data_IF_742206169552
#
_entry.id   IF_742206169552
#
_cell.length_a   1.000
_cell.length_b   1.000
_cell.length_c   1.000
_cell.angle_alpha   90.00
_cell.angle_beta   90.00
_cell.angle_gamma   90.00
#
_symmetry.space_group_name_H-M   'P 1'
#
loop_
_entity.id
_entity.type
_entity.pdbx_description
1 polymer ?
#
# COMPACT_ATOMS: atom_id res chain seq x y z
N UNK A 1 1.19 14.59 -50.76
CA UNK A 1 2.26 13.93 -50.17
C UNK A 1 1.32 12.98 -49.21
N UNK A 2 1.72 11.62 -49.60
CA UNK A 2 1.56 10.60 -48.78
C UNK A 2 2.11 10.36 -47.69
N UNK A 3 1.69 9.92 -46.46
CA UNK A 3 2.04 9.50 -45.36
C UNK A 3 1.61 8.20 -45.04
N UNK A 4 2.42 7.06 -45.34
CA UNK A 4 1.74 5.60 -45.47
C UNK A 4 3.42 5.02 -44.72
N UNK A 5 3.35 4.57 -42.93
CA UNK A 5 4.74 4.14 -42.41
C UNK A 5 4.59 4.59 -41.33
N UNK A 6 4.41 4.30 -40.16
CA UNK A 6 5.10 2.74 -39.58
C UNK A 6 3.29 2.08 -38.79
N UNK A 7 2.72 0.99 -39.06
CA UNK A 7 1.82 0.84 -38.32
C UNK A 7 1.84 -1.09 -38.32
N UNK A 8 2.98 -1.29 -37.67
CA UNK A 8 3.66 -2.66 -37.98
C UNK A 8 3.84 -2.81 -36.49
N UNK A 9 3.25 -3.17 -35.21
CA UNK A 9 4.10 -3.43 -34.14
C UNK A 9 3.05 -3.66 -32.32
N UNK A 10 1.64 -3.21 -32.60
CA UNK A 10 0.57 -3.15 -31.63
C UNK A 10 0.25 -4.76 -31.27
N UNK A 11 0.64 -5.71 -31.84
CA UNK A 11 -0.49 -6.87 -32.15
C UNK A 11 0.46 -8.44 -31.25
N UNK A 12 1.92 -8.31 -31.00
CA UNK A 12 2.18 -9.66 -30.75
C UNK A 12 2.59 -9.12 -28.72
N UNK A 13 2.46 -8.00 -28.03
CA UNK A 13 2.61 -8.00 -26.86
C UNK A 13 1.61 -7.81 -26.55
N UNK A 14 0.43 -7.26 -26.72
CA UNK A 14 -1.08 -7.57 -25.83
C UNK A 14 -1.48 -9.03 -25.92
N UNK A 15 -1.33 -9.95 -26.23
CA UNK A 15 -1.69 -11.70 -26.06
C UNK A 15 -0.72 -12.16 -25.43
N UNK A 16 0.49 -11.67 -25.21
CA UNK A 16 1.41 -12.69 -23.91
C UNK A 16 1.07 -12.27 -22.41
N UNK A 17 0.57 -10.83 -21.83
CA UNK A 17 0.83 -10.59 -21.13
C UNK A 17 -0.98 -10.68 -20.19
N UNK A 18 -1.41 -11.00 -21.15
CA UNK A 18 -3.35 -11.21 -20.62
C UNK A 18 -3.18 -12.54 -19.85
N UNK A 19 -2.75 -13.64 -20.60
CA UNK A 19 -2.74 -15.24 -19.64
C UNK A 19 -1.86 -15.78 -18.72
N UNK A 20 -0.88 -14.71 -18.59
CA UNK A 20 -0.27 -15.15 -17.38
C UNK A 20 -0.75 -14.51 -16.00
N UNK A 21 -0.81 -13.20 -16.16
CA UNK A 21 -1.40 -12.46 -14.86
C UNK A 21 -2.94 -13.32 -14.59
N UNK A 22 -3.73 -13.36 -15.53
CA UNK A 22 -4.88 -14.00 -15.25
C UNK A 22 -4.77 -15.61 -14.47
N UNK A 23 -4.06 -16.21 -15.44
CA UNK A 23 -3.58 -17.57 -14.80
C UNK A 23 -3.23 -17.98 -13.44
N UNK A 24 -2.17 -16.65 -13.02
CA UNK A 24 -1.79 -16.50 -11.65
C UNK A 24 -2.29 -16.15 -10.84
N UNK A 25 -3.61 -14.89 -11.22
CA UNK A 25 -4.64 -14.73 -10.34
C UNK A 25 -5.65 -15.94 -9.80
N UNK A 26 -6.12 -16.27 -11.05
CA UNK A 26 -6.82 -18.09 -10.96
C UNK A 26 -6.47 -19.02 -9.81
N UNK A 27 -5.09 -19.08 -10.13
CA UNK A 27 -4.12 -19.91 -9.61
C UNK A 27 -3.99 -19.97 -8.05
N UNK A 28 -3.92 -18.51 -7.66
CA UNK A 28 -4.21 -17.71 -6.55
C UNK A 28 -5.24 -18.03 -6.01
N UNK A 29 -6.44 -17.43 -6.65
CA UNK A 29 -7.63 -18.16 -5.66
C UNK A 29 -8.04 -19.23 -5.13
N UNK A 30 -7.39 -20.21 -6.39
CA UNK A 30 -8.08 -21.78 -6.18
C UNK A 30 -6.86 -22.14 -4.80
N UNK A 31 -5.59 -21.88 -4.86
CA UNK A 31 -4.93 -22.12 -3.82
C UNK A 31 -5.60 -21.78 -2.51
N UNK A 32 -6.33 -19.91 -2.42
CA UNK A 32 -7.10 -19.79 -1.22
C UNK A 32 -8.51 -20.50 -1.08
N UNK A 33 -8.92 -21.22 -1.89
CA UNK A 33 -9.95 -21.79 -1.45
C UNK A 33 -9.57 -23.20 -1.33
N UNK A 34 -8.73 -23.51 -1.60
CA UNK A 34 -7.83 -25.40 -1.12
C UNK A 34 -7.69 -25.32 -0.07
N UNK A 35 -7.63 -24.29 0.87
CA UNK A 35 -7.49 -24.24 2.26
C UNK A 35 -8.63 -23.87 2.94
N UNK A 36 -10.06 -24.26 3.01
CA UNK A 36 -10.85 -24.35 3.81
C UNK A 36 -10.87 -26.02 4.88
N UNK A 37 -10.45 -26.28 5.39
CA UNK A 37 -10.43 -26.99 6.40
C UNK A 37 -12.08 -26.80 6.83
N UNK A 38 -12.90 -28.06 6.92
CA UNK A 38 -14.29 -27.85 6.62
C UNK A 38 -14.83 -27.78 8.19
N UNK A 39 -13.59 -27.49 9.23
CA UNK A 39 -13.54 -27.41 10.62
C UNK A 39 -13.10 -25.82 10.90
N UNK A 40 -13.89 -25.11 10.79
CA UNK A 40 -13.61 -23.80 11.36
C UNK A 40 -14.03 -23.86 12.65
N UNK A 41 -12.81 -24.15 13.45
CA UNK A 41 -12.66 -24.57 14.86
C UNK A 41 -11.86 -23.84 15.40
N UNK A 42 -11.04 -23.06 14.49
CA UNK A 42 -9.93 -21.67 15.25
C UNK A 42 -10.30 -21.09 15.33
N UNK A 43 -12.06 -20.44 15.87
CA UNK A 43 -12.22 -19.35 16.50
C UNK A 43 -12.18 -19.16 17.65
N UNK A 44 -12.79 -20.64 18.37
CA UNK A 44 -13.15 -21.19 19.41
C UNK A 44 -12.36 -21.55 20.73
N UNK A 45 -10.58 -22.29 19.98
CA UNK A 45 -10.10 -22.10 21.33
C UNK A 45 -9.52 -20.57 21.62
N UNK A 46 -9.96 -20.09 23.21
CA UNK A 46 -8.47 -19.00 23.81
C UNK A 46 -7.78 -19.83 24.20
N UNK A 47 -6.63 -19.20 23.36
CA UNK A 47 -5.15 -19.76 23.78
C UNK A 47 -4.12 -19.74 22.71
N UNK A 48 -4.55 -20.19 21.21
CA UNK A 48 -3.59 -20.59 20.03
C UNK A 48 -3.12 -19.41 19.90
N UNK A 49 -2.15 -18.26 20.15
CA UNK A 49 -1.27 -17.94 19.87
C UNK A 49 -0.80 -17.95 18.66
N UNK A 50 -0.51 -18.97 18.31
CA UNK A 50 0.12 -19.08 17.23
C UNK A 50 -0.13 -19.14 15.96
N UNK A 51 -1.63 -19.62 16.07
CA UNK A 51 -2.46 -19.39 14.74
C UNK A 51 -2.99 -18.31 14.85
N UNK A 52 -3.45 -17.38 15.75
CA UNK A 52 -3.60 -16.38 15.78
C UNK A 52 -2.33 -15.07 14.96
N UNK A 53 -1.15 -15.36 15.20
CA UNK A 53 -0.15 -14.43 15.07
C UNK A 53 0.32 -14.56 13.69
N UNK A 54 0.30 -15.83 13.36
CA UNK A 54 0.64 -16.56 11.55
C UNK A 54 -0.24 -16.35 10.54
N UNK A 55 -1.63 -16.31 10.87
CA UNK A 55 -3.08 -15.70 10.13
C UNK A 55 -2.45 -14.24 9.78
N UNK A 56 -2.26 -13.20 11.21
CA UNK A 56 -2.20 -12.09 11.16
C UNK A 56 -1.09 -11.71 10.06
N UNK A 57 0.43 -12.39 10.14
CA UNK A 57 1.11 -12.02 9.15
C UNK A 57 0.97 -12.38 7.98
N UNK A 58 0.38 -13.77 7.45
CA UNK A 58 -0.08 -13.92 6.05
C UNK A 58 -0.87 -12.71 5.46
N UNK A 59 -1.58 -12.05 6.31
CA UNK A 59 -2.70 -10.88 5.69
C UNK A 59 -1.67 -9.57 6.05
N UNK A 60 -0.73 -9.17 6.32
CA UNK A 60 0.81 -8.31 6.38
C UNK A 60 1.49 -8.51 5.33
N UNK A 61 1.04 -9.69 4.40
CA UNK A 61 2.44 -9.67 3.58
C UNK A 61 1.51 -9.63 2.41
N UNK A 62 0.11 -9.25 2.08
CA UNK A 62 -0.50 -9.04 1.08
C UNK A 62 -0.86 -7.89 0.70
N UNK A 63 0.09 -7.40 -0.30
CA UNK A 63 0.62 -5.38 -0.90
C UNK A 63 -0.84 -4.84 -1.19
N UNK A 64 -0.56 -3.49 -1.13
CA UNK A 64 -1.54 -2.63 -1.72
C UNK A 64 -1.22 -2.42 -3.22
N UNK A 65 -2.19 -2.38 -3.82
CA UNK A 65 -1.85 -1.55 -5.31
C UNK A 65 -2.05 -0.44 -5.27
N UNK A 66 -0.82 0.46 -6.02
CA UNK A 66 0.10 1.56 -6.10
C UNK A 66 0.07 1.87 -7.47
N UNK A 67 0.13 3.68 -7.94
CA UNK A 67 0.28 3.69 -8.90
C UNK A 67 1.42 5.12 -8.61
N UNK A 68 2.56 5.23 -9.81
CA UNK A 68 3.60 6.53 -9.59
C UNK A 68 3.32 6.56 -11.15
N UNK A 69 3.79 8.13 -10.88
CA UNK A 69 4.18 8.47 -11.91
C UNK A 69 5.98 8.63 -12.34
N UNK A 70 5.42 8.20 -13.65
CA UNK A 70 7.59 7.94 -13.77
C UNK A 70 7.45 9.38 -14.91
N UNK A 71 8.24 10.78 -14.83
CA UNK A 71 8.21 11.73 -14.95
C UNK A 71 9.79 12.22 -15.57
N UNK A 72 9.94 12.83 -16.81
CA UNK A 72 11.06 13.41 -17.73
C UNK A 72 10.84 14.86 -18.18
N UNK A 73 11.97 15.38 -18.77
CA UNK A 73 11.24 16.74 -19.91
C UNK A 73 10.93 16.03 -20.92
N UNK A 74 11.29 14.84 -21.33
CA UNK A 74 10.90 14.20 -23.19
C UNK A 74 9.50 13.55 -22.31
N UNK A 75 9.41 13.43 -21.89
CA UNK A 75 7.90 12.06 -21.34
C UNK A 75 7.32 11.82 -19.88
N UNK A 76 6.35 11.50 -19.73
CA UNK A 76 5.26 10.98 -18.82
C UNK A 76 4.97 9.40 -19.00
N UNK A 77 4.97 8.56 -18.09
CA UNK A 77 4.11 7.42 -17.97
C UNK A 77 3.71 6.67 -16.58
N UNK A 78 2.65 6.10 -16.43
CA UNK A 78 2.08 5.37 -15.05
C UNK A 78 2.66 4.23 -15.20
N UNK A 79 3.28 4.35 -13.63
CA UNK A 79 3.89 2.70 -13.11
C UNK A 79 3.19 2.55 -12.24
N UNK A 80 2.91 0.92 -12.37
CA UNK A 80 1.73 0.05 -11.57
C UNK A 80 3.29 -0.37 -10.45
N UNK A 81 2.84 -0.51 -8.99
CA UNK A 81 3.98 -1.48 -8.02
C UNK A 81 2.55 -2.00 -7.20
N UNK A 82 3.32 -2.16 -6.32
CA UNK A 82 2.76 -2.83 -4.89
C UNK A 82 3.58 -2.52 -3.59
N UNK A 83 2.63 -1.76 -2.54
CA UNK A 83 3.45 -1.67 -1.47
C UNK A 83 2.86 -1.68 0.09
N UNK A 84 3.50 -2.35 0.68
CA UNK A 84 3.27 -2.87 1.78
C UNK A 84 3.39 -1.88 2.85
N UNK A 85 2.39 -2.20 4.30
CA UNK A 85 2.45 -1.17 5.11
C UNK A 85 2.14 -2.13 6.16
N UNK A 86 3.50 -1.50 7.27
CA UNK A 86 3.46 -1.98 8.34
C UNK A 86 3.56 -0.78 9.65
N UNK A 87 3.15 -0.91 10.84
CA UNK A 87 2.88 -0.41 11.48
C UNK A 87 3.55 -0.33 12.77
N UNK A 88 4.92 -0.44 12.76
CA UNK A 88 5.63 -0.17 14.24
C UNK A 88 4.58 -0.13 15.56
N UNK A 89 4.16 1.40 15.59
CA UNK A 89 4.36 2.01 16.61
C UNK A 89 2.44 2.96 16.14
N UNK A 90 1.60 2.72 17.11
CA UNK A 90 0.35 3.47 17.19
C UNK A 90 0.22 4.08 18.71
N UNK A 91 -0.20 5.33 18.50
CA UNK A 91 -0.83 6.07 19.44
C UNK A 91 -2.27 6.36 19.68
N UNK A 92 -3.19 6.29 20.23
CA UNK A 92 -4.53 6.23 20.36
C UNK A 92 -4.78 7.28 21.28
N UNK A 93 -5.40 8.68 21.06
CA UNK A 93 -5.99 10.12 21.92
C UNK A 93 -7.08 9.76 22.84
N UNK A 94 -8.13 8.88 22.17
CA UNK A 94 -9.23 8.78 22.83
C UNK A 94 -9.50 7.30 22.83
N UNK A 95 -8.57 6.44 24.02
CA UNK A 95 -8.68 4.95 24.37
C UNK A 95 -9.30 5.33 25.79
N UNK A 96 -9.89 4.20 26.01
CA UNK A 96 -10.60 4.06 27.28
C UNK A 96 -9.52 3.48 28.19
N UNK A 97 -9.83 4.82 29.41
CA UNK A 97 -8.55 4.23 30.69
C UNK A 97 -8.63 2.84 30.90
N UNK A 98 -8.91 2.05 30.98
CA UNK A 98 -8.96 0.31 31.32
C UNK A 98 -7.53 -0.17 30.24
N UNK A 99 -7.37 0.33 29.19
CA UNK A 99 -7.13 -0.08 28.28
C UNK A 99 -5.65 0.84 27.44
N UNK A 100 -4.69 0.40 27.31
CA UNK A 100 -3.76 0.90 26.99
C UNK A 100 -3.53 2.05 25.61
N UNK A 101 -3.41 2.89 25.65
CA UNK A 101 -3.39 3.96 24.44
C UNK A 101 -2.00 3.65 23.40
N UNK A 102 -1.40 3.32 23.86
CA UNK A 102 -0.17 2.73 23.22
C UNK A 102 -0.21 1.64 22.37
N UNK A 103 0.05 1.11 21.52
CA UNK A 103 0.17 -0.11 20.60
C UNK A 103 1.18 -0.31 19.56
N UNK A 104 1.97 -1.97 19.21
CA UNK A 104 2.80 -1.93 18.44
C UNK A 104 2.63 -3.17 17.99
N UNK A 105 2.86 -3.25 16.41
CA UNK A 105 2.73 -4.16 15.57
C UNK A 105 1.02 -4.72 14.99
N UNK A 106 0.62 -5.00 15.81
CA UNK A 106 -0.86 -5.15 16.02
C UNK A 106 -1.52 -4.21 16.55
N UNK A 107 -2.15 -3.34 15.76
CA UNK A 107 -3.44 -2.08 16.26
C UNK A 107 -4.76 -2.25 16.57
N UNK A 108 -5.18 -2.27 17.14
CA UNK A 108 -6.80 -2.37 17.52
C UNK A 108 -7.25 -1.51 16.60
N UNK A 109 -8.52 -2.07 15.59
CA UNK A 109 -9.48 -1.12 14.58
C UNK A 109 -9.85 -0.22 15.64
N UNK A 110 -10.38 -0.79 16.52
CA UNK A 110 -11.58 -0.44 17.60
C UNK A 110 -11.19 1.16 18.23
N UNK A 111 -9.83 1.14 18.50
CA UNK A 111 -8.90 2.71 18.90
C UNK A 111 -8.46 3.06 18.34
N UNK A 112 -8.44 3.11 17.02
CA UNK A 112 -8.19 4.10 15.76
C UNK A 112 -8.89 5.05 15.76
N UNK A 113 -10.26 4.51 16.25
CA UNK A 113 -11.49 5.20 16.02
C UNK A 113 -11.69 6.65 16.48
N UNK A 114 -10.85 6.90 18.18
CA UNK A 114 -10.70 8.13 18.82
C UNK A 114 -10.00 8.78 17.75
N UNK A 115 -9.10 8.70 16.54
CA UNK A 115 -8.15 9.33 16.24
C UNK A 115 -7.25 8.88 16.74
N UNK A 116 -5.65 8.68 15.78
CA UNK A 116 -4.61 8.25 16.20
C UNK A 116 -3.32 8.86 15.44
N UNK A 117 -2.54 8.92 15.95
CA UNK A 117 -0.90 8.79 15.69
C UNK A 117 0.05 7.53 15.28
N UNK A 118 0.06 6.91 14.17
CA UNK A 118 0.67 6.08 13.69
C UNK A 118 2.23 6.24 12.99
N UNK A 119 3.02 5.76 13.31
CA UNK A 119 4.58 6.00 12.48
C UNK A 119 4.33 4.03 11.68
N UNK A 120 4.49 4.64 10.42
CA UNK A 120 4.55 3.59 9.36
C UNK A 120 5.82 3.53 8.79
N UNK A 121 6.24 2.23 8.43
CA UNK A 121 7.28 1.92 7.19
C UNK A 121 6.21 1.21 5.92
N UNK A 122 6.87 1.70 4.51
CA UNK A 122 5.72 1.05 3.21
C UNK A 122 7.35 0.80 2.38
N UNK A 123 7.84 -0.53 2.48
CA UNK A 123 8.71 -0.87 1.17
C UNK A 123 7.74 -0.94 -0.43
N UNK A 124 8.01 -0.67 -1.06
CA UNK A 124 7.55 -0.71 -2.10
C UNK A 124 8.20 -1.13 -3.09
N UNK A 125 7.55 -2.17 -4.47
CA UNK A 125 8.23 -2.36 -5.63
C UNK A 125 7.57 -1.99 -6.76
N UNK A 126 7.82 -1.38 -7.69
CA UNK A 126 7.14 -1.55 -9.21
C UNK A 126 7.57 -1.89 -9.84
N UNK A 127 6.57 -2.71 -10.38
CA UNK A 127 6.40 -4.01 -11.55
C UNK A 127 7.30 -3.70 -12.70
N UNK A 128 7.62 -2.28 -13.08
CA UNK A 128 8.49 -2.05 -14.55
C UNK A 128 9.28 -1.26 -13.97
N UNK A 129 10.27 -1.11 -14.81
CA UNK A 129 11.70 0.05 -14.87
C UNK A 129 10.82 1.55 -15.05
N UNK A 130 11.53 2.58 -14.00
CA UNK A 130 10.83 4.02 -13.99
C UNK A 130 12.19 4.48 -15.45
N UNK A 131 11.72 4.40 -16.65
CA UNK A 131 12.54 4.70 -18.32
C UNK A 131 12.73 6.29 -17.94
N UNK A 132 12.11 7.36 -17.81
CA UNK A 132 11.92 8.26 -17.83
C UNK A 132 12.57 9.20 -16.49
N UNK A 133 12.12 8.57 -15.35
CA UNK A 133 12.92 9.12 -14.13
C UNK A 133 13.76 8.88 -13.45
N UNK A 134 14.63 8.13 -14.10
CA UNK A 134 15.42 6.88 -13.70
C UNK A 134 15.50 6.66 -12.65
N UNK A 135 14.23 6.44 -11.75
CA UNK A 135 14.05 5.64 -10.49
C UNK A 135 14.70 4.50 -10.27
N UNK A 136 14.82 3.69 -8.93
CA UNK A 136 15.19 2.21 -8.82
C UNK A 136 13.79 1.64 -8.74
N UNK A 137 13.49 0.42 -8.84
CA UNK A 137 12.18 0.02 -8.64
C UNK A 137 12.09 0.01 -7.56
N UNK A 138 12.21 -1.07 -6.41
CA UNK A 138 12.40 -1.31 -5.00
C UNK A 138 12.29 0.51 -4.26
N UNK A 139 11.96 0.66 -3.51
CA UNK A 139 11.61 2.11 -2.37
C UNK A 139 11.13 1.56 -1.01
N UNK A 140 12.01 2.09 -0.58
CA UNK A 140 11.68 2.03 1.07
C UNK A 140 10.71 3.60 1.47
N UNK A 141 9.96 3.29 2.66
CA UNK A 141 9.12 4.64 2.77
C UNK A 141 9.08 4.22 4.59
N UNK A 142 9.13 5.97 5.23
CA UNK A 142 8.84 5.65 6.50
C UNK A 142 8.44 7.24 6.87
N UNK A 143 7.07 7.22 7.81
CA UNK A 143 6.59 8.65 8.04
C UNK A 143 5.78 8.05 9.24
N UNK A 144 5.29 9.41 9.43
CA UNK A 144 4.35 9.77 10.49
C UNK A 144 2.83 10.07 10.20
N UNK A 145 1.83 9.38 10.49
CA UNK A 145 0.60 9.84 9.82
C UNK A 145 -0.67 9.92 10.62
N UNK A 146 -1.38 10.92 11.05
CA UNK A 146 -2.48 10.76 11.75
C UNK A 146 -3.51 10.74 11.39
N UNK A 147 -4.45 9.95 12.04
CA UNK A 147 -6.08 9.98 11.48
C UNK A 147 -6.67 10.88 12.27
N UNK A 148 -7.97 11.38 11.72
CA UNK A 148 -9.44 12.01 12.29
C UNK A 148 -10.57 11.54 12.07
N UNK A 149 -11.13 11.38 12.91
CA UNK A 149 -12.24 10.76 12.46
C UNK A 149 -13.42 11.72 11.98
N UNK A 150 -14.01 11.34 10.92
CA UNK A 150 -14.51 12.70 10.02
C UNK A 150 -16.47 11.73 10.34
N UNK A 151 -16.54 10.33 10.28
CA UNK A 151 -18.05 10.32 10.89
C UNK A 151 -18.23 8.64 11.62
N UNK A 152 -19.06 8.50 12.69
CA UNK A 152 -18.90 7.43 13.40
C UNK A 152 -17.94 6.83 14.44
N UNK A 153 -17.26 8.04 14.68
CA UNK A 153 -15.84 7.88 15.41
C UNK A 153 -14.70 7.38 14.27
N UNK A 154 -14.81 7.77 12.86
CA UNK A 154 -14.12 7.02 11.94
C UNK A 154 -14.00 5.86 11.50
N UNK A 155 -15.14 5.29 11.91
CA UNK A 155 -15.60 3.54 11.41
C UNK A 155 -15.62 3.70 10.21
N UNK A 156 -16.48 4.50 9.56
CA UNK A 156 -17.32 4.61 8.10
C UNK A 156 -16.46 5.06 7.13
N UNK A 157 -15.71 6.37 8.04
CA UNK A 157 -14.55 7.23 7.00
C UNK A 157 -14.09 8.44 8.18
N UNK A 158 -12.55 8.10 7.73
CA UNK A 158 -11.26 8.64 8.56
C UNK A 158 -10.40 9.12 7.28
N UNK A 159 -10.50 10.47 7.69
CA UNK A 159 -9.24 10.84 6.84
C UNK A 159 -7.62 10.98 7.64
N UNK A 160 -6.47 10.87 6.75
CA UNK A 160 -5.44 10.78 7.63
C UNK A 160 -4.41 11.99 6.73
N UNK A 161 -3.54 12.30 7.54
CA UNK A 161 -3.00 13.42 6.57
C UNK A 161 -1.15 13.08 7.84
N UNK A 162 -0.46 12.92 6.55
CA UNK A 162 0.99 12.34 7.42
C UNK A 162 2.31 12.71 6.36
N UNK A 163 3.58 12.81 7.14
CA UNK A 163 4.63 13.27 6.25
C UNK A 163 5.24 12.10 6.36
N UNK A 164 6.08 12.08 5.34
CA UNK A 164 6.98 10.62 4.76
C UNK A 164 8.53 11.02 4.57
N UNK A 165 9.29 10.28 4.45
CA UNK A 165 10.83 10.13 3.87
C UNK A 165 10.60 8.62 3.20
N UNK A 166 10.95 9.26 1.72
CA UNK A 166 11.34 7.82 0.96
C UNK A 166 12.59 7.76 0.24
N UNK A 167 13.50 6.41 0.77
CA UNK A 167 14.70 5.83 0.16
C UNK A 167 14.32 5.57 -0.61
N UNK A 168 14.21 6.08 -1.82
CA UNK A 168 14.74 5.69 -2.96
C UNK A 168 15.55 5.70 -3.84
N UNK A 169 16.63 4.70 -4.60
CA UNK A 169 17.87 5.23 -5.43
C UNK A 169 17.74 5.78 -6.57
N UNK A 170 18.27 6.78 -7.24
CA UNK A 170 18.09 6.92 -8.92
C UNK A 170 19.32 6.60 -9.43
N UNK A 171 19.31 5.60 -10.90
CA UNK A 171 20.36 5.04 -11.66
C UNK A 171 21.02 5.46 -11.63
N UNK A 172 21.34 6.90 -12.03
CA UNK A 172 21.99 7.43 -12.44
C UNK A 172 22.92 8.69 -11.84
N UNK A 173 21.96 8.72 -9.69
CA UNK A 173 22.76 9.57 -9.46
C UNK A 173 22.09 9.17 -7.69
N UNK A 174 23.53 9.23 -7.38
CA UNK A 174 23.68 8.57 -5.49
C UNK A 174 22.80 9.93 -4.85
N UNK A 175 21.77 10.38 -5.38
CA UNK A 175 21.03 11.24 -4.32
C UNK A 175 19.80 10.11 -3.40
N UNK A 176 20.46 10.17 -2.47
CA UNK A 176 19.90 9.89 -0.98
C UNK A 176 18.21 10.60 -0.62
N UNK A 177 17.18 9.62 -0.99
CA UNK A 177 15.69 9.80 -0.72
C UNK A 177 15.17 11.31 -0.90
N UNK A 178 13.74 11.34 -0.38
CA UNK A 178 12.92 12.85 -0.78
C UNK A 178 12.14 12.57 0.07
N UNK A 179 11.56 14.03 0.51
CA UNK A 179 10.49 14.39 1.88
C UNK A 179 9.28 14.45 1.02
N UNK A 180 8.23 13.63 1.39
CA UNK A 180 6.31 13.66 0.75
C UNK A 180 5.46 14.04 1.63
N UNK A 181 4.07 14.53 1.48
CA UNK A 181 3.30 14.65 2.05
C UNK A 181 2.19 13.77 1.86
N UNK A 182 1.69 12.90 2.42
CA UNK A 182 0.41 11.99 2.55
C UNK A 182 -0.86 12.74 2.92
N UNK A 183 -1.92 11.99 1.97
CA UNK A 183 -3.57 12.51 2.46
C UNK A 183 -4.19 11.06 2.16
N UNK A 184 -4.49 10.91 3.07
CA UNK A 184 -5.52 9.20 2.59
C UNK A 184 -7.13 9.24 3.14
N UNK A 185 -7.93 8.59 2.61
CA UNK A 185 -9.42 8.61 2.78
C UNK A 185 -10.23 7.04 3.27
N UNK A 186 -10.07 6.57 4.07
CA UNK A 186 -10.38 5.33 4.81
C UNK A 186 -11.58 5.18 4.81
N UNK A 187 -12.23 3.76 5.15
CA UNK A 187 -13.77 3.56 5.54
C UNK A 187 -13.19 1.83 5.56
N UNK A 188 -14.74 1.42 5.71
CA UNK A 188 -14.59 0.11 6.25
C UNK A 188 -13.72 -0.09 7.40
N UNK A 189 -14.18 0.48 8.61
CA UNK A 189 -13.17 0.02 9.83
C UNK A 189 -11.62 0.54 9.67
N UNK A 190 -11.51 0.89 8.41
CA UNK A 190 -10.09 1.63 8.35
C UNK A 190 -9.42 0.11 7.17
N UNK A 191 -10.26 -0.67 7.01
CA UNK A 191 -9.36 -1.92 6.12
C UNK A 191 -9.44 -1.43 4.62
N UNK A 192 -10.22 -0.58 4.13
CA UNK A 192 -10.04 0.06 2.66
C UNK A 192 -9.54 1.76 2.64
N UNK A 193 -8.71 2.20 1.95
CA UNK A 193 -8.35 3.05 2.07
C UNK A 193 -7.86 4.07 0.63
N UNK A 194 -7.70 4.80 0.68
CA UNK A 194 -7.60 5.73 -0.57
C UNK A 194 -6.43 6.76 -0.26
N UNK A 195 -5.04 6.31 -1.14
CA UNK A 195 -3.94 7.27 -0.68
C UNK A 195 -3.50 8.13 -1.85
N UNK A 196 -3.53 9.20 -1.50
CA UNK A 196 -2.53 9.97 -2.48
C UNK A 196 -1.37 10.84 -2.08
N UNK A 197 -0.01 11.03 -2.62
CA UNK A 197 1.08 11.15 -1.93
C UNK A 197 2.10 12.50 -3.10
N UNK A 198 1.71 13.61 -2.44
CA UNK A 198 2.73 14.52 -2.95
C UNK A 198 4.16 14.33 -2.67
N UNK A 199 4.83 14.14 -3.30
CA UNK A 199 6.52 14.39 -3.48
C UNK A 199 6.79 15.65 -3.72
N UNK A 200 7.65 15.71 -2.93
CA UNK A 200 9.11 17.32 -2.85
C UNK A 200 10.11 16.91 -4.44
N UNK A 201 10.07 16.02 -5.18
CA UNK A 201 10.68 15.84 -6.45
C UNK A 201 10.01 15.94 -7.89
N UNK A 202 10.71 16.33 -8.94
CA UNK A 202 10.16 16.45 -10.05
C UNK A 202 9.92 15.16 -10.71
N UNK A 203 10.31 13.81 -9.91
CA UNK A 203 10.76 12.77 -11.57
C UNK A 203 9.75 12.09 -11.12
N UNK A 204 8.55 12.25 -9.84
CA UNK A 204 8.08 11.61 -9.40
C UNK A 204 6.97 12.29 -8.50
N UNK A 205 5.86 13.21 -8.95
CA UNK A 205 4.43 14.41 -8.36
C UNK A 205 4.05 13.95 -7.66
N UNK A 206 3.38 13.13 -7.75
CA UNK A 206 1.77 12.35 -7.58
C UNK A 206 2.13 10.78 -7.49
N UNK A 207 1.44 10.08 -6.61
CA UNK A 207 1.31 8.85 -6.33
C UNK A 207 0.11 8.67 -5.69
N UNK A 208 -0.96 7.68 -6.40
CA UNK A 208 -1.91 7.28 -6.07
C UNK A 208 -2.15 5.41 -5.23
N UNK A 209 -2.81 5.26 -4.65
CA UNK A 209 -2.63 4.10 -3.94
C UNK A 209 -3.89 3.84 -3.65
N UNK A 210 -4.10 2.59 -3.36
CA UNK A 210 -5.70 1.72 -2.73
C UNK A 210 -4.58 0.98 -1.68
N UNK A 211 -5.03 1.46 -0.59
CA UNK A 211 -4.37 1.14 0.70
C UNK A 211 -5.37 -0.23 1.34
N UNK A 212 -5.12 -1.40 1.48
CA UNK A 212 -5.70 -2.54 2.21
C UNK A 212 -4.79 -3.00 3.26
N UNK A 213 -5.31 -2.49 4.67
CA UNK A 213 -5.11 -2.70 5.78
C UNK A 213 -5.36 -4.01 6.49
N UNK A 214 -4.80 -4.68 6.66
CA UNK A 214 -5.27 -5.91 7.82
C UNK A 214 -5.04 -5.86 9.40
N UNK A 215 -6.09 -6.12 10.50
CA UNK A 215 -5.91 -5.74 12.05
C UNK A 215 -5.61 -7.32 12.78
#
# INVERSE_FOLDING_TARGET
>A
MDFKFFRVTDNVINKYYSGIAVKFLIVFCICASGFYPDDSYSQNKPGDKFAEWSTWILFQTIPSPSFYQDRNETGSRLQFGLRWQVTPFNYSFNANKLVSSVQFFKVNPVRRYGGSLELFMQPEWATADFRHSDLSRFNFTTGVRGFIPVTEYGEYLSVSLGGKYNFRKNKNMDNAGYYSVEAGLFTFFGILGFVTDYNFTEQSRYNLSVNLKYY
#
